data_IF_771226655920
#
_entry.id   IF_771226655920
#
_cell.length_a   1.000
_cell.length_b   1.000
_cell.length_c   1.000
_cell.angle_alpha   90.00
_cell.angle_beta   90.00
_cell.angle_gamma   90.00
#
_symmetry.space_group_name_H-M   'P 1'
#
loop_
_entity.id
_entity.type
_entity.pdbx_description
1 polymer ?
#
# COMPACT_ATOMS: atom_id res chain seq x y z
N UNK A 1 -18.89 -5.73 9.98
CA UNK A 1 -17.83 -5.89 11.10
C UNK A 1 -16.19 -5.48 11.06
N UNK A 2 -15.30 -5.29 10.42
CA UNK A 2 -14.29 -4.31 9.83
C UNK A 2 -14.32 -3.23 11.45
N UNK A 3 -15.05 -2.09 10.29
CA UNK A 3 -15.81 -0.81 11.33
C UNK A 3 -15.84 -1.08 12.94
N UNK A 4 -16.64 -1.66 13.19
CA UNK A 4 -17.17 -2.10 14.51
C UNK A 4 -15.57 -2.41 15.35
N UNK A 5 -15.23 -3.38 14.60
CA UNK A 5 -13.38 -3.89 15.26
C UNK A 5 -12.49 -2.84 15.38
N UNK A 6 -12.56 -2.01 14.65
CA UNK A 6 -11.86 -0.33 14.65
C UNK A 6 -11.91 0.22 15.63
N UNK A 7 -12.83 0.76 15.62
CA UNK A 7 -13.64 1.44 16.68
C UNK A 7 -13.86 1.09 18.18
N UNK A 8 -13.90 -0.46 18.04
CA UNK A 8 -13.24 -0.97 19.74
C UNK A 8 -11.95 -1.26 19.90
N UNK A 9 -10.85 -0.83 19.26
CA UNK A 9 -9.74 -0.89 19.18
C UNK A 9 -8.89 0.69 18.82
N UNK A 10 -10.21 1.39 18.99
CA UNK A 10 -9.64 2.96 19.14
C UNK A 10 -8.58 3.42 18.02
N UNK A 11 -9.26 2.67 16.70
CA UNK A 11 -8.27 3.19 15.82
C UNK A 11 -9.49 4.19 14.96
N UNK A 12 -8.66 5.53 14.43
CA UNK A 12 -8.89 6.29 13.72
C UNK A 12 -9.37 5.76 12.30
N UNK A 13 -10.25 5.84 11.61
CA UNK A 13 -10.59 5.45 9.77
C UNK A 13 -10.52 6.66 9.13
N UNK A 14 -9.79 6.94 8.35
CA UNK A 14 -9.67 8.35 7.18
C UNK A 14 -10.70 7.57 6.16
N UNK A 15 -11.52 8.77 6.19
CA UNK A 15 -12.32 8.41 4.79
C UNK A 15 -11.69 8.24 3.22
N UNK A 16 -11.79 6.86 2.72
CA UNK A 16 -11.25 7.05 0.94
C UNK A 16 -11.77 7.18 0.75
N UNK A 17 -12.12 8.53 -0.07
CA UNK A 17 -12.41 9.20 -1.44
C UNK A 17 -12.43 8.56 -1.85
N UNK A 18 -13.42 7.81 -2.89
CA UNK A 18 -13.72 7.04 -4.05
C UNK A 18 -13.22 7.37 -5.35
N UNK A 19 -12.25 7.59 -5.20
CA UNK A 19 -10.86 8.66 -6.11
C UNK A 19 -10.44 7.18 -6.80
N UNK A 20 -9.54 7.67 -7.73
CA UNK A 20 -8.90 6.73 -8.45
C UNK A 20 -7.78 6.05 -7.53
N UNK A 21 -8.15 5.05 -6.65
CA UNK A 21 -7.19 4.85 -5.54
C UNK A 21 -6.28 3.38 -5.61
N UNK A 22 -6.69 3.34 -7.13
CA UNK A 22 -5.65 2.79 -8.12
C UNK A 22 -4.10 3.46 -8.53
N UNK A 23 -3.71 4.37 -8.66
CA UNK A 23 -2.78 5.23 -9.16
C UNK A 23 -1.97 5.79 -7.85
N UNK A 24 -2.04 5.87 -6.81
CA UNK A 24 -1.60 6.78 -5.69
C UNK A 24 -1.78 5.80 -4.15
N UNK A 25 -2.09 4.96 -4.45
CA UNK A 25 -2.42 3.75 -3.13
C UNK A 25 -0.76 3.72 -2.37
N UNK A 26 -0.37 3.50 -1.40
CA UNK A 26 0.29 2.97 -0.63
C UNK A 26 0.76 1.61 -1.21
N UNK A 27 -0.04 0.92 -1.43
CA UNK A 27 -0.44 -0.41 -2.11
C UNK A 27 0.60 -0.25 -3.39
N UNK A 28 0.26 0.78 -4.38
CA UNK A 28 1.10 0.92 -5.88
C UNK A 28 2.49 1.40 -5.45
N UNK A 29 3.33 1.85 -4.62
CA UNK A 29 4.48 2.61 -4.62
C UNK A 29 5.02 0.79 -3.67
N UNK A 30 3.90 0.24 -2.50
CA UNK A 30 4.94 -0.80 -2.14
C UNK A 30 4.99 -2.26 -3.24
N UNK A 31 3.84 -2.00 -3.84
CA UNK A 31 3.49 -3.07 -4.84
C UNK A 31 3.77 -3.26 -6.35
N UNK A 32 3.88 -1.89 -6.69
CA UNK A 32 4.70 -2.06 -8.13
C UNK A 32 5.68 -2.46 -8.57
N UNK A 33 6.79 -2.83 -7.34
CA UNK A 33 8.27 -3.51 -7.64
C UNK A 33 8.15 -5.37 -7.59
N UNK A 34 6.61 -5.67 -6.50
CA UNK A 34 7.03 -7.01 -6.68
C UNK A 34 6.30 -7.83 -8.14
N UNK A 35 6.01 -6.80 -9.11
CA UNK A 35 6.08 -7.63 -10.57
C UNK A 35 7.09 -7.50 -10.52
N UNK A 36 8.18 -7.28 -10.82
CA UNK A 36 9.11 -7.90 -10.83
C UNK A 36 10.17 -9.09 -9.96
N UNK A 37 8.97 -9.47 -8.78
CA UNK A 37 9.76 -10.03 -7.55
C UNK A 37 8.79 -11.71 -7.71
N UNK A 38 7.76 -11.03 -8.55
CA UNK A 38 6.56 -12.51 -8.98
C UNK A 38 6.97 -12.91 -10.16
N UNK A 39 7.25 -12.23 -11.14
CA UNK A 39 7.72 -12.73 -12.20
C UNK A 39 9.11 -13.67 -12.55
N UNK A 40 9.92 -13.27 -11.11
CA UNK A 40 11.00 -14.41 -11.46
C UNK A 40 10.60 -15.73 -10.57
N UNK A 41 9.75 -15.58 -9.49
CA UNK A 41 9.04 -16.97 -8.77
C UNK A 41 7.80 -17.52 -8.73
N UNK A 42 7.86 -18.54 -9.13
CA UNK A 42 6.42 -19.69 -9.70
C UNK A 42 6.34 -20.12 -7.70
N UNK A 43 5.26 -19.49 -7.13
CA UNK A 43 5.03 -20.09 -5.97
C UNK A 43 4.12 -21.81 -5.76
N UNK A 44 4.60 -22.47 -5.83
CA UNK A 44 4.18 -23.77 -6.01
C UNK A 44 3.57 -24.40 -4.36
N UNK A 45 3.74 -23.38 -3.34
CA UNK A 45 3.07 -23.88 -2.39
C UNK A 45 3.27 -22.56 -1.27
N UNK A 46 1.85 -22.50 -0.09
CA UNK A 46 1.95 -20.88 0.54
C UNK A 46 3.26 -20.81 1.10
N UNK A 47 3.80 -21.74 1.63
CA UNK A 47 5.42 -21.80 2.69
C UNK A 47 6.40 -21.13 1.52
N UNK A 48 5.89 -21.48 0.63
CA UNK A 48 7.06 -20.56 -0.53
C UNK A 48 6.81 -19.50 -0.60
N UNK A 49 5.49 -19.17 -0.99
CA UNK A 49 4.56 -17.80 -1.36
C UNK A 49 5.04 -16.78 0.43
N UNK A 50 4.91 -17.05 1.14
CA UNK A 50 4.97 -16.83 3.03
C UNK A 50 6.38 -16.20 3.04
N UNK A 51 7.63 -17.57 2.95
CA UNK A 51 8.26 -16.77 3.08
C UNK A 51 9.22 -15.62 1.96
N UNK A 52 8.93 -16.24 0.33
CA UNK A 52 9.02 -15.54 -0.47
C UNK A 52 8.65 -13.69 0.09
N UNK A 53 7.31 -13.31 0.73
CA UNK A 53 7.05 -12.56 1.01
C UNK A 53 7.85 -11.59 2.41
N UNK A 54 7.99 -12.40 3.24
CA UNK A 54 8.73 -11.93 4.44
C UNK A 54 9.42 -11.85 3.68
N UNK A 55 10.72 -12.37 3.15
CA UNK A 55 12.31 -11.73 2.49
C UNK A 55 11.79 -10.40 1.70
N UNK A 56 10.88 -10.22 1.06
CA UNK A 56 10.34 -9.15 0.46
C UNK A 56 10.29 -8.09 0.95
N UNK A 57 9.41 -8.24 2.41
CA UNK A 57 9.04 -7.30 3.23
C UNK A 57 10.44 -6.80 4.14
N UNK A 58 11.29 -7.59 4.42
CA UNK A 58 12.35 -7.63 5.22
C UNK A 58 13.54 -7.03 3.99
N UNK A 59 13.81 -6.96 3.06
CA UNK A 59 14.72 -6.20 2.03
C UNK A 59 14.05 -4.62 1.96
N UNK A 60 12.80 -4.39 2.12
CA UNK A 60 12.22 -3.05 1.81
C UNK A 60 12.97 -1.99 3.11
N UNK A 61 13.63 -1.02 2.81
CA UNK A 61 14.09 -0.17 3.61
C UNK A 61 12.98 0.75 4.21
N UNK A 62 12.80 0.93 5.57
CA UNK A 62 11.82 1.88 6.22
C UNK A 62 11.77 3.30 5.71
N UNK A 63 12.75 3.66 4.65
CA UNK A 63 12.39 4.75 4.27
C UNK A 63 11.71 4.88 2.57
N UNK A 64 11.54 3.69 2.70
CA UNK A 64 9.93 3.18 1.81
C UNK A 64 8.93 3.46 2.13
N UNK A 65 8.66 2.95 3.11
CA UNK A 65 7.35 3.25 4.03
C UNK A 65 7.47 4.61 3.72
N UNK A 66 8.29 5.55 4.68
CA UNK A 66 8.31 6.87 4.92
C UNK A 66 7.89 7.57 2.96
N UNK A 67 8.47 7.47 1.75
CA UNK A 67 8.68 8.07 0.69
C UNK A 67 6.68 7.45 0.08
N UNK A 68 6.07 6.15 0.46
CA UNK A 68 4.85 5.89 0.41
C UNK A 68 3.91 6.75 0.89
N UNK A 69 4.20 7.24 2.68
CA UNK A 69 3.11 8.27 2.94
C UNK A 69 3.31 9.55 2.76
N UNK A 70 4.80 10.10 2.08
CA UNK A 70 4.70 11.52 1.65
C UNK A 70 3.80 11.69 0.20
N UNK A 71 3.90 10.39 -0.12
CA UNK A 71 3.11 10.93 -2.26
C UNK A 71 1.52 10.84 -1.77
N UNK A 72 1.55 10.25 -0.46
CA UNK A 72 -0.23 10.27 -0.32
C UNK A 72 -0.44 11.61 -0.12
N UNK A 73 0.48 12.60 0.56
CA UNK A 73 0.46 13.78 1.04
C UNK A 73 0.36 14.78 -0.47
N UNK A 74 1.36 14.31 -1.14
CA UNK A 74 1.52 15.02 -2.50
C UNK A 74 0.19 15.00 -3.32
N UNK A 75 -0.30 13.87 -3.16
CA UNK A 75 -1.12 13.32 -4.12
C UNK A 75 -2.77 13.93 -3.65
N UNK A 76 -2.54 14.23 -2.45
CA UNK A 76 -3.91 15.05 -1.96
C UNK A 76 -4.03 16.65 -2.34
N UNK A 77 -2.59 16.91 -2.30
CA UNK A 77 -2.39 18.16 -2.53
C UNK A 77 -2.76 18.66 -4.15
N UNK A 78 -1.97 17.95 -4.73
CA UNK A 78 -2.48 17.65 -6.16
C UNK A 78 -4.01 17.77 -6.81
N UNK A 79 -4.75 16.64 -5.68
CA UNK A 79 -6.31 16.53 -5.87
C UNK A 79 -6.81 18.34 -5.92
N UNK A 80 -6.44 19.00 -4.81
CA UNK A 80 -6.74 20.09 -4.27
C UNK A 80 -6.61 21.05 -5.50
N UNK A 81 -5.10 21.01 -5.55
CA UNK A 81 -4.66 22.08 -7.19
C UNK A 81 -5.59 22.11 -7.87
N UNK A 82 -5.73 20.71 -8.65
CA UNK A 82 -6.58 20.89 -9.60
C UNK A 82 -7.89 20.51 -9.68
N UNK A 83 -8.81 21.30 -8.47
CA UNK A 83 -10.31 21.07 -8.42
C UNK A 83 -10.98 19.42 -8.40
N UNK A 84 -10.34 18.46 -8.38
CA UNK A 84 -11.03 17.01 -8.45
C UNK A 84 -10.99 16.55 -9.93
N UNK A 85 -10.09 16.96 -11.02
CA UNK A 85 -10.05 16.66 -11.91
C UNK A 85 -8.80 15.96 -12.54
#
# INVERSE_FOLDING_TARGET
>A
MIVQKLNELGYETLSLLAYPQDRYSIDYDFFKHPDNFQQKNFFNNQTVAQNAIEKFIGSRSPELCAVGINRLVYCWQKYIDYNGF
#
